data_IF_327551431448
#
_entry.id   IF_327551431448
#
_cell.length_a   1.000
_cell.length_b   1.000
_cell.length_c   1.000
_cell.angle_alpha   90.00
_cell.angle_beta   90.00
_cell.angle_gamma   90.00
#
_symmetry.space_group_name_H-M   'P 1'
#
loop_
_entity.id
_entity.type
_entity.pdbx_description
1 polymer ?
#
# COMPACT_ATOMS: atom_id res chain seq x y z
N UNK A 1 -17.34 -4.03 13.60
CA UNK A 1 -17.56 -5.40 13.02
C UNK A 1 -17.56 -4.86 11.46
N UNK A 2 -16.41 -5.26 10.93
CA UNK A 2 -16.35 -4.95 9.55
C UNK A 2 -15.54 -6.22 9.10
N UNK A 3 -17.04 -6.82 8.28
CA UNK A 3 -16.67 -8.12 6.90
C UNK A 3 -15.57 -7.99 6.40
N UNK A 4 -14.31 -8.55 6.24
CA UNK A 4 -13.51 -8.39 5.61
C UNK A 4 -13.84 -9.73 4.77
N UNK A 5 -14.86 -9.53 3.93
CA UNK A 5 -15.13 -10.21 2.58
C UNK A 5 -13.39 -10.52 1.80
N UNK A 6 -13.28 -11.28 2.25
CA UNK A 6 -11.91 -11.84 1.84
C UNK A 6 -12.52 -12.15 0.40
N UNK A 7 -12.62 -11.51 -1.13
CA UNK A 7 -12.89 -11.95 -2.41
C UNK A 7 -11.49 -12.85 -2.49
N UNK A 8 -11.97 -14.46 -2.86
CA UNK A 8 -10.85 -15.13 -3.39
C UNK A 8 -10.25 -14.62 -4.57
N UNK A 9 -8.97 -13.91 -4.26
CA UNK A 9 -8.15 -12.92 -5.40
C UNK A 9 -7.56 -14.44 -6.11
N UNK A 10 -7.85 -14.89 -7.36
CA UNK A 10 -6.71 -15.81 -7.72
C UNK A 10 -5.92 -14.68 -8.85
N UNK A 11 -4.68 -15.48 -8.94
CA UNK A 11 -3.54 -14.59 -9.78
C UNK A 11 -3.80 -14.40 -10.86
N UNK A 12 -5.26 -15.20 -11.70
CA UNK A 12 -5.35 -15.26 -12.71
C UNK A 12 -6.01 -14.32 -13.17
N UNK A 13 -7.31 -14.05 -12.02
CA UNK A 13 -8.21 -12.72 -12.04
C UNK A 13 -7.59 -11.06 -11.65
N UNK A 14 -6.47 -11.39 -11.06
CA UNK A 14 -5.55 -10.19 -10.73
C UNK A 14 -5.28 -9.55 -11.88
N UNK A 15 -4.35 -10.56 -12.80
CA UNK A 15 -3.63 -10.21 -13.74
C UNK A 15 -4.55 -9.39 -14.87
N UNK A 16 -5.72 -10.47 -15.18
CA UNK A 16 -6.86 -10.04 -16.07
C UNK A 16 -6.96 -8.43 -15.62
N UNK A 17 -7.70 -8.15 -14.13
CA UNK A 17 -7.76 -6.37 -14.15
C UNK A 17 -7.10 -5.76 -14.38
N UNK A 18 -5.42 -5.91 -13.75
CA UNK A 18 -4.47 -5.31 -13.96
C UNK A 18 -4.31 -5.34 -15.93
N UNK A 19 -4.68 -5.43 -16.02
CA UNK A 19 -4.39 -5.41 -18.02
C UNK A 19 -5.63 -5.34 -18.61
N UNK A 20 -6.80 -5.20 -18.10
CA UNK A 20 -7.82 -4.85 -18.48
C UNK A 20 -8.51 -3.56 -18.28
N UNK A 21 -7.43 -2.76 -17.19
CA UNK A 21 -7.71 -1.60 -17.40
C UNK A 21 -7.94 0.02 -17.93
N UNK A 22 -9.24 0.58 -17.96
CA UNK A 22 -9.44 1.76 -19.21
C UNK A 22 -9.88 2.98 -17.96
N UNK A 23 -8.95 3.96 -18.10
CA UNK A 23 -9.56 4.99 -17.85
C UNK A 23 -10.73 5.54 -18.34
N UNK A 24 -11.65 5.04 -17.83
CA UNK A 24 -12.92 5.41 -17.53
C UNK A 24 -13.41 6.09 -16.56
N UNK A 25 -14.36 6.76 -16.85
CA UNK A 25 -15.08 7.58 -15.77
C UNK A 25 -15.94 6.87 -15.15
N UNK A 26 -16.21 6.18 -13.94
CA UNK A 26 -16.90 5.39 -13.37
C UNK A 26 -15.84 3.54 -13.58
N UNK A 27 -15.10 3.49 -13.53
CA UNK A 27 -14.07 2.41 -13.15
C UNK A 27 -14.12 2.02 -11.80
N UNK A 28 -14.24 0.38 -11.89
CA UNK A 28 -14.17 0.18 -10.39
C UNK A 28 -12.91 -0.38 -9.80
N UNK A 29 -12.99 0.09 -8.67
CA UNK A 29 -11.98 0.04 -7.64
C UNK A 29 -11.07 -1.34 -8.22
N UNK A 30 -9.49 -1.36 -8.89
CA UNK A 30 -8.98 -1.78 -9.35
C UNK A 30 -8.49 -2.83 -8.33
N UNK A 31 -8.47 -4.20 -8.05
CA UNK A 31 -8.33 -5.60 -7.21
C UNK A 31 -6.86 -5.31 -6.93
N UNK A 32 -5.73 -4.77 -7.43
CA UNK A 32 -4.19 -4.88 -6.96
C UNK A 32 -4.65 -3.24 -5.65
N UNK A 33 -5.56 -2.92 -5.22
CA UNK A 33 -5.90 -1.99 -3.99
C UNK A 33 -6.27 -2.96 -3.42
N UNK A 34 -7.05 -3.95 -2.85
CA UNK A 34 -7.01 -4.32 -1.83
C UNK A 34 -5.70 -5.51 -1.74
N UNK A 35 -4.91 -5.99 -2.98
CA UNK A 35 -3.96 -7.14 -2.66
C UNK A 35 -2.69 -6.48 -2.21
N UNK A 36 -3.27 -5.13 -2.57
CA UNK A 36 -1.52 -4.31 -1.11
C UNK A 36 -2.07 -4.03 -0.24
N UNK A 37 -3.75 -3.19 0.01
CA UNK A 37 -3.69 -3.76 1.53
C UNK A 37 -3.53 -4.63 2.50
N UNK A 38 -3.85 -5.78 1.69
CA UNK A 38 -4.05 -7.31 2.24
C UNK A 38 -2.30 -7.68 2.82
N UNK A 39 -1.40 -6.92 1.81
CA UNK A 39 0.10 -7.05 1.94
C UNK A 39 0.31 -6.64 2.91
N UNK A 40 0.32 -5.19 2.93
CA UNK A 40 0.65 -4.48 4.24
C UNK A 40 -0.10 -4.14 5.55
N UNK A 41 -1.29 -5.11 5.65
CA UNK A 41 -1.38 -5.28 6.81
C UNK A 41 -0.81 -6.80 7.55
N UNK A 42 -0.53 -7.31 6.32
CA UNK A 42 0.10 -8.78 6.93
C UNK A 42 1.78 -7.92 6.94
N UNK A 43 2.35 -7.48 6.64
CA UNK A 43 3.37 -6.74 7.16
C UNK A 43 3.51 -6.33 8.02
N UNK A 44 2.17 -5.32 8.59
CA UNK A 44 2.37 -4.49 10.09
C UNK A 44 2.00 -5.42 10.80
N UNK A 45 1.11 -6.76 10.88
CA UNK A 45 1.29 -7.97 11.45
C UNK A 45 2.30 -8.62 12.12
N UNK A 46 3.54 -8.62 11.34
CA UNK A 46 4.51 -9.50 10.80
C UNK A 46 5.68 -8.49 12.09
N UNK A 47 5.04 -7.32 12.01
CA UNK A 47 6.47 -6.04 12.73
C UNK A 47 6.13 -6.21 13.45
N UNK A 48 4.40 -6.01 14.56
CA UNK A 48 4.04 -5.63 15.44
C UNK A 48 4.60 -7.75 16.17
N UNK A 49 4.57 -8.29 15.86
CA UNK A 49 4.99 -9.59 16.59
C UNK A 49 6.65 -9.65 16.94
N UNK A 50 7.63 -9.28 15.67
CA UNK A 50 9.30 -8.84 15.84
C UNK A 50 9.45 -7.75 17.32
N UNK A 51 8.57 -6.44 16.97
CA UNK A 51 8.49 -5.61 18.00
C UNK A 51 8.38 -6.13 18.99
N UNK A 52 8.05 -6.78 19.72
CA UNK A 52 7.09 -7.33 21.10
C UNK A 52 8.65 -7.99 21.79
N UNK A 53 9.36 -8.51 20.71
CA UNK A 53 10.36 -9.48 21.11
C UNK A 53 11.83 -8.58 20.91
N UNK A 54 11.97 -8.31 20.73
CA UNK A 54 13.32 -7.58 20.51
C UNK A 54 13.83 -6.15 20.82
N UNK A 55 13.12 -5.13 21.78
CA UNK A 55 12.64 -4.26 22.13
C UNK A 55 13.74 -2.71 21.71
N UNK A 56 12.48 -2.11 20.61
CA UNK A 56 13.03 -0.52 20.43
C UNK A 56 13.45 -0.87 18.38
N UNK A 57 12.73 -0.58 17.70
CA UNK A 57 13.40 -0.43 16.38
C UNK A 57 13.77 1.11 15.61
N UNK A 58 14.52 1.28 15.07
CA UNK A 58 14.81 2.28 13.80
C UNK A 58 14.87 3.78 14.65
N UNK A 59 16.19 4.43 14.36
CA UNK A 59 16.27 6.09 14.56
C UNK A 59 15.47 6.77 13.49
N UNK A 60 14.79 5.85 12.29
CA UNK A 60 14.33 7.01 11.11
C UNK A 60 12.81 7.82 11.48
N UNK A 61 12.78 8.99 11.68
CA UNK A 61 11.20 9.23 11.77
C UNK A 61 10.23 9.76 10.64
N UNK A 62 10.95 9.47 9.25
CA UNK A 62 11.00 9.99 8.34
C UNK A 62 9.01 10.55 7.76
N UNK A 63 9.00 9.12 7.79
CA UNK A 63 7.49 8.94 7.45
C UNK A 63 6.58 8.67 8.85
N UNK A 64 7.18 8.80 10.10
CA UNK A 64 6.39 9.37 11.45
C UNK A 64 4.75 9.99 11.26
N UNK A 65 3.53 10.01 11.25
CA UNK A 65 2.94 10.72 11.84
C UNK A 65 2.72 10.78 13.42
N UNK A 66 2.42 12.08 14.03
CA UNK A 66 2.10 12.51 15.58
C UNK A 66 1.09 11.95 15.96
N UNK A 67 0.26 11.29 14.85
CA UNK A 67 -1.03 10.48 15.67
C UNK A 67 -1.39 9.53 14.11
N UNK A 68 -1.69 8.34 14.75
CA UNK A 68 -2.15 7.13 13.73
C UNK A 68 -3.76 8.19 13.24
N UNK A 69 -3.77 7.69 11.98
CA UNK A 69 -5.10 7.88 11.06
C UNK A 69 -6.21 7.06 11.40
N UNK A 70 -7.34 7.58 11.94
CA UNK A 70 -8.47 6.62 12.40
C UNK A 70 -9.28 6.54 10.73
N UNK A 71 -8.55 5.63 10.11
CA UNK A 71 -8.57 4.69 8.75
C UNK A 71 -7.91 3.55 8.27
N UNK A 72 -8.68 3.03 7.97
CA UNK A 72 -7.97 1.61 7.67
C UNK A 72 -7.61 2.09 6.00
N UNK A 73 -6.25 0.97 5.94
CA UNK A 73 -5.16 0.77 4.98
C UNK A 73 -5.75 0.40 3.36
N UNK A 74 -7.09 0.00 3.91
CA UNK A 74 -7.82 0.01 2.21
C UNK A 74 -8.43 0.85 1.97
N UNK A 75 -9.03 1.68 3.06
CA UNK A 75 -10.07 3.02 2.53
C UNK A 75 -9.04 3.94 1.94
N UNK A 76 -7.88 4.37 2.63
CA UNK A 76 -6.72 5.28 2.34
C UNK A 76 -6.32 4.84 0.97
N UNK A 77 -6.35 3.86 0.57
CA UNK A 77 -6.01 3.19 -1.03
C UNK A 77 -6.89 3.35 -1.85
N UNK A 78 -8.29 3.14 -1.29
CA UNK A 78 -9.36 3.55 -2.36
C UNK A 78 -9.53 5.01 -2.28
N UNK A 79 -8.99 5.95 -1.39
CA UNK A 79 -9.38 7.15 -1.35
C UNK A 79 -8.35 7.58 -2.23
N UNK A 80 -7.41 7.43 -2.56
CA UNK A 80 -6.56 7.49 -3.21
C UNK A 80 -6.35 7.62 -4.91
N UNK A 81 -7.08 6.24 -4.86
CA UNK A 81 -7.51 6.09 -5.89
C UNK A 81 -8.54 7.05 -6.83
N UNK A 82 -9.50 6.24 -5.91
CA UNK A 82 -10.67 7.54 -6.37
C UNK A 82 -10.37 8.75 -6.65
N UNK A 83 -9.66 9.65 -5.83
CA UNK A 83 -9.20 11.29 -6.46
C UNK A 83 -7.71 11.35 -7.55
N UNK A 84 -7.07 10.19 -7.45
CA UNK A 84 -5.77 10.35 -8.65
C UNK A 84 -6.47 9.60 -9.64
N UNK A 85 -7.12 8.69 -9.79
CA UNK A 85 -7.17 7.76 -10.95
C UNK A 85 -5.79 7.27 -11.65
N UNK A 86 -5.14 6.96 -10.70
CA UNK A 86 -3.89 6.52 -10.82
C UNK A 86 -3.91 4.94 -11.38
N UNK A 87 -3.25 4.50 -12.81
CA UNK A 87 -3.26 3.37 -13.37
C UNK A 87 -3.11 2.45 -12.00
N UNK A 88 -3.76 1.30 -12.39
CA UNK A 88 -3.32 0.12 -11.45
C UNK A 88 -2.01 -0.65 -11.65
N UNK A 89 -0.69 -0.39 -12.50
CA UNK A 89 0.25 -0.47 -12.45
C UNK A 89 1.04 0.42 -11.59
N UNK A 90 0.51 1.41 -11.21
CA UNK A 90 1.34 2.59 -10.22
C UNK A 90 1.69 2.09 -9.06
N UNK A 91 0.22 1.39 -8.62
CA UNK A 91 0.20 1.02 -7.56
C UNK A 91 1.12 -0.76 -7.06
N UNK A 92 1.50 -1.52 -7.96
CA UNK A 92 1.90 -2.69 -8.79
C UNK A 92 3.62 -1.78 -8.08
N UNK A 93 3.83 -1.14 -8.75
CA UNK A 93 5.28 -0.06 -8.96
C UNK A 93 5.40 0.42 -7.30
N UNK A 94 4.69 0.65 -7.24
CA UNK A 94 4.91 1.81 -5.65
C UNK A 94 5.21 0.42 -4.42
N UNK A 95 4.27 -1.05 -4.27
CA UNK A 95 4.74 -1.78 -3.46
C UNK A 95 6.54 -2.10 -3.88
N UNK A 96 6.93 -2.22 -4.92
CA UNK A 96 8.31 -2.45 -5.59
C UNK A 96 8.80 -1.54 -4.56
N UNK A 97 8.67 -0.07 -4.91
CA UNK A 97 9.47 0.52 -4.13
C UNK A 97 9.53 0.66 -2.24
N UNK A 98 8.45 0.37 -1.64
CA UNK A 98 8.29 -0.06 -0.27
C UNK A 98 8.97 -1.06 -0.08
N UNK A 99 9.13 -2.35 -0.96
CA UNK A 99 10.22 -3.03 -0.34
C UNK A 99 11.33 -2.76 -0.45
N UNK A 100 12.46 -2.42 -1.88
CA UNK A 100 13.52 -1.54 -1.79
C UNK A 100 14.06 -0.83 -0.55
N UNK A 101 12.43 0.04 -0.50
CA UNK A 101 13.06 1.26 0.58
C UNK A 101 13.61 0.04 2.08
N UNK A 102 12.51 -0.42 2.23
CA UNK A 102 12.68 -1.62 3.34
C UNK A 102 13.74 -2.38 3.47
N UNK A 103 14.22 -2.79 2.47
CA UNK A 103 15.71 -3.66 2.17
C UNK A 103 17.05 -2.76 2.47
N UNK A 104 16.70 -1.54 1.58
CA UNK A 104 17.87 -0.74 1.77
C UNK A 104 17.85 -0.04 3.52
N UNK A 105 17.11 0.20 3.72
CA UNK A 105 16.89 0.70 5.60
C UNK A 105 16.23 -0.39 6.17
N UNK A 106 17.59 -1.25 6.74
CA UNK A 106 16.85 -2.30 7.41
C UNK A 106 16.79 -2.11 9.17
N UNK A 107 17.02 -0.40 9.57
CA UNK A 107 16.49 -0.03 10.36
C UNK A 107 14.94 0.58 10.10
N UNK A 108 14.32 0.72 9.22
CA UNK A 108 12.90 1.03 9.09
C UNK A 108 12.02 -0.17 9.24
N UNK A 109 10.66 0.01 9.49
CA UNK A 109 9.98 -0.65 9.45
C UNK A 109 8.64 0.00 9.70
N UNK A 110 7.20 -0.84 8.54
CA UNK A 110 5.82 -0.59 8.38
C UNK A 110 5.36 -0.62 10.13
N UNK A 111 4.80 0.91 10.27
CA UNK A 111 3.93 0.57 11.15
C UNK A 111 2.73 1.40 11.03
N UNK A 112 1.67 1.43 12.02
CA UNK A 112 0.44 2.11 12.15
C UNK A 112 0.66 3.77 11.70
N UNK A 113 1.85 3.89 12.52
CA UNK A 113 2.23 6.22 12.47
C UNK A 113 2.62 5.86 11.03
N UNK A 114 3.25 5.15 10.26
CA UNK A 114 4.05 5.30 9.04
C UNK A 114 3.47 5.27 7.62
N UNK A 115 3.17 4.28 8.16
CA UNK A 115 2.21 3.71 6.94
C UNK A 115 1.71 4.30 5.59
N UNK A 116 0.58 5.11 6.24
CA UNK A 116 0.55 6.48 5.32
C UNK A 116 1.05 6.54 4.50
N UNK A 117 1.68 7.99 5.30
CA UNK A 117 2.75 8.64 4.55
C UNK A 117 3.51 7.95 3.38
N UNK A 118 4.00 6.99 4.12
CA UNK A 118 5.33 6.31 3.25
C UNK A 118 4.22 6.08 1.81
N UNK A 119 2.82 5.22 1.92
CA UNK A 119 1.67 4.94 0.68
C UNK A 119 2.15 5.92 -0.28
N UNK A 120 1.35 6.98 0.37
CA UNK A 120 0.82 7.97 -0.43
C UNK A 120 2.46 8.63 -1.09
N UNK A 121 3.68 8.77 -0.76
CA UNK A 121 4.69 9.15 -1.09
C UNK A 121 5.19 8.31 -2.35
N UNK A 122 5.28 6.65 -1.94
CA UNK A 122 5.48 5.76 -2.72
C UNK A 122 4.52 5.76 -4.05
N UNK A 123 3.42 5.89 -3.89
CA UNK A 123 2.19 6.03 -5.14
C UNK A 123 2.58 7.42 -5.78
N UNK A 124 3.01 8.55 -5.49
CA UNK A 124 3.32 9.70 -6.22
C UNK A 124 4.53 9.67 -6.92
N UNK A 125 5.52 9.07 -6.15
CA UNK A 125 6.75 9.23 -7.01
C UNK A 125 6.42 7.89 -8.45
N UNK A 126 5.68 6.96 -7.86
CA UNK A 126 5.48 5.79 -8.65
C UNK A 126 4.70 6.19 -10.28
N UNK A 127 3.95 6.89 -9.98
CA UNK A 127 2.70 7.91 -10.71
C UNK A 127 3.71 8.52 -12.03
N UNK A 128 4.61 9.46 -11.72
CA UNK A 128 5.65 10.51 -12.45
C UNK A 128 6.68 9.59 -12.54
N UNK A 129 6.86 8.08 -12.75
CA UNK A 129 7.38 7.83 -13.69
C UNK A 129 6.23 6.54 -14.34
N UNK A 130 5.78 6.15 -14.31
CA UNK A 130 4.51 4.39 -14.68
C UNK A 130 3.60 5.90 -15.69
N UNK A 131 3.41 7.08 -15.64
CA UNK A 131 1.77 7.48 -16.50
C UNK A 131 2.64 8.38 -16.97
N UNK A 132 4.02 8.52 -17.22
CA UNK A 132 4.84 9.13 -18.38
C UNK A 132 5.35 8.59 -19.16
N UNK A 133 5.18 7.00 -19.51
CA UNK A 133 5.95 6.40 -20.01
C UNK A 133 4.71 5.69 -20.89
#
# INVERSE_FOLDING_TARGET
MASSNTLAISPRKLRSDLYSYSYQDGSSTPLVISVLSSLIERTLARNERISRSYGGFGKTRVFDCLEIPDMTIQSYLERIFRYTKAGPSVYVVAYVYIDRFCQSNQGFRISLTNVHRLLITTIMVASKYVEDM
#
